data_IF_494436292238
#
_entry.id   IF_494436292238
#
_cell.length_a   1.000
_cell.length_b   1.000
_cell.length_c   1.000
_cell.angle_alpha   90.00
_cell.angle_beta   90.00
_cell.angle_gamma   90.00
#
_symmetry.space_group_name_H-M   'P 1'
#
loop_
_entity.id
_entity.type
_entity.pdbx_description
1 polymer ?
#
# COMPACT_ATOMS: atom_id res chain seq x y z
N UNK A 1 -22.03 -6.82 -3.89
CA UNK A 1 -20.86 -6.81 -5.19
C UNK A 1 -19.15 -6.66 -4.63
N UNK A 2 -18.45 -7.37 -5.10
CA UNK A 2 -16.46 -7.26 -4.95
C UNK A 2 -16.74 -6.65 -6.00
N UNK A 3 -15.78 -5.19 -5.26
CA UNK A 3 -15.01 -4.35 -6.15
C UNK A 3 -13.32 -4.95 -5.66
N UNK A 4 -12.58 -4.85 -6.97
CA UNK A 4 -11.26 -5.02 -7.10
C UNK A 4 -10.57 -3.68 -7.97
N UNK A 5 -9.68 -3.69 -6.73
CA UNK A 5 -8.94 -2.52 -6.64
C UNK A 5 -7.42 -2.34 -7.37
N UNK A 6 -6.82 -1.68 -8.12
CA UNK A 6 -5.62 -1.79 -8.50
C UNK A 6 -4.53 -0.95 -7.78
N UNK A 7 -3.23 -2.21 -7.35
CA UNK A 7 -3.15 -0.88 -6.64
C UNK A 7 -1.55 0.07 -7.02
N UNK A 8 -1.46 -0.18 -8.56
CA UNK A 8 -0.58 1.00 -8.88
C UNK A 8 -1.04 2.10 -9.03
N UNK A 9 -2.70 2.44 -9.49
CA UNK A 9 -3.46 3.30 -9.80
C UNK A 9 -4.79 3.74 -9.23
N UNK A 10 -4.75 2.46 -8.23
CA UNK A 10 -5.92 2.75 -7.24
C UNK A 10 -7.63 2.59 -7.61
N UNK A 11 -7.34 2.65 -9.59
CA UNK A 11 -8.77 2.05 -10.29
C UNK A 11 -9.61 1.32 -9.95
N UNK A 12 -10.99 1.31 -9.83
CA UNK A 12 -11.84 0.19 -9.55
C UNK A 12 -12.35 -0.03 -10.29
N UNK A 13 -12.77 -1.37 -9.94
CA UNK A 13 -13.04 -2.18 -11.02
C UNK A 13 -14.55 -3.48 -10.24
N UNK A 14 -15.59 -3.72 -11.39
CA UNK A 14 -16.19 -4.73 -10.86
C UNK A 14 -16.02 -6.06 -10.63
N UNK A 15 -14.33 -6.42 -11.60
CA UNK A 15 -14.33 -8.15 -11.59
C UNK A 15 -12.94 -8.03 -12.07
N UNK A 16 -12.16 -8.82 -11.73
CA UNK A 16 -10.83 -8.91 -11.94
C UNK A 16 -10.24 -9.24 -13.72
N UNK A 17 -11.56 -9.50 -14.22
CA UNK A 17 -11.45 -9.64 -15.66
C UNK A 17 -11.44 -8.24 -16.10
N UNK A 18 -11.57 -7.11 -15.72
CA UNK A 18 -12.08 -5.95 -16.08
C UNK A 18 -10.73 -5.14 -15.98
N UNK A 19 -10.10 -5.28 -14.81
CA UNK A 19 -9.20 -4.82 -14.20
C UNK A 19 -7.94 -5.48 -15.12
N UNK A 20 -8.11 -6.60 -15.93
CA UNK A 20 -6.56 -7.11 -16.28
C UNK A 20 -6.54 -6.94 -17.83
N UNK A 21 -7.82 -6.53 -17.93
CA UNK A 21 -8.00 -6.25 -19.91
C UNK A 21 -7.61 -4.89 -20.07
N UNK A 22 -7.02 -4.00 -19.30
CA UNK A 22 -7.09 -2.93 -19.54
C UNK A 22 -5.31 -2.25 -19.43
N UNK A 23 -4.59 -1.33 -19.66
CA UNK A 23 -3.46 -1.21 -20.10
C UNK A 23 -3.35 0.05 -18.71
N UNK A 24 -2.33 -0.17 -17.60
CA UNK A 24 -2.08 0.49 -16.46
C UNK A 24 -1.16 1.61 -17.19
N UNK A 25 -0.63 2.54 -17.23
CA UNK A 25 0.45 3.64 -17.06
C UNK A 25 1.11 3.73 -15.79
N UNK A 26 -0.04 3.58 -14.84
CA UNK A 26 1.02 4.03 -13.45
C UNK A 26 1.54 3.00 -13.48
N UNK A 27 1.39 1.29 -13.87
CA UNK A 27 2.68 0.59 -13.86
C UNK A 27 3.79 0.37 -14.66
N UNK A 28 4.94 0.02 -13.93
CA UNK A 28 6.05 0.13 -14.79
C UNK A 28 6.05 -1.09 -16.15
N UNK A 29 4.97 -2.42 -15.12
CA UNK A 29 4.98 -3.40 -16.33
C UNK A 29 3.87 -2.74 -17.33
N UNK A 30 2.92 -1.68 -17.05
CA UNK A 30 1.92 -1.44 -18.36
C UNK A 30 0.88 -2.46 -18.14
N UNK A 31 0.33 -3.25 -16.52
CA UNK A 31 -0.60 -3.68 -16.43
C UNK A 31 -1.05 -3.30 -14.85
N UNK A 32 -2.31 -3.51 -15.18
CA UNK A 32 -3.40 -3.19 -13.17
C UNK A 32 -2.40 -4.72 -12.60
N UNK A 33 -2.05 -4.23 -11.58
CA UNK A 33 -2.04 -5.20 -10.02
C UNK A 33 -2.95 -5.07 -9.34
N UNK A 34 -3.44 -6.27 -8.80
CA UNK A 34 -4.36 -6.38 -8.18
C UNK A 34 -4.11 -5.78 -6.58
N UNK A 35 -4.73 -5.60 -5.74
CA UNK A 35 -4.87 -5.36 -4.62
C UNK A 35 -5.20 -6.39 -3.61
N UNK A 36 -4.63 -7.03 -2.98
CA UNK A 36 -5.34 -8.23 -2.17
C UNK A 36 -5.40 -7.72 -0.60
N UNK A 37 -5.49 -6.06 -0.27
CA UNK A 37 -5.87 -5.67 0.90
C UNK A 37 -7.75 -5.72 0.78
N UNK A 38 -7.99 -5.40 2.03
CA UNK A 38 -9.30 -5.81 2.42
C UNK A 38 -9.75 -3.72 2.46
N UNK A 39 -11.27 -3.68 1.46
CA UNK A 39 -12.06 -2.65 1.46
C UNK A 39 -12.25 -1.97 2.88
N UNK A 40 -11.43 -0.61 2.89
CA UNK A 40 -11.20 0.01 4.27
C UNK A 40 -11.77 1.50 3.75
N UNK A 41 -12.50 2.15 4.64
CA UNK A 41 -12.61 3.65 4.87
C UNK A 41 -11.36 4.70 4.58
N UNK A 42 -10.32 3.85 4.88
CA UNK A 42 -8.57 4.81 4.90
C UNK A 42 -7.64 3.66 4.12
N UNK A 43 -6.85 4.10 3.33
CA UNK A 43 -5.89 2.94 2.98
C UNK A 43 -4.26 4.03 3.57
N UNK A 44 -3.31 3.20 3.52
CA UNK A 44 -2.52 3.81 4.05
C UNK A 44 -0.72 3.68 3.27
N UNK A 45 -0.20 3.72 2.88
CA UNK A 45 0.90 3.80 2.48
C UNK A 45 2.14 2.77 3.22
N UNK A 46 2.82 1.64 2.96
CA UNK A 46 3.44 0.59 3.39
C UNK A 46 4.58 1.29 3.76
N UNK A 47 5.37 1.95 2.56
CA UNK A 47 6.84 2.66 3.12
C UNK A 47 6.58 4.37 3.66
N UNK A 48 5.75 4.89 3.69
CA UNK A 48 5.62 6.10 4.45
C UNK A 48 4.27 6.03 5.51
N UNK A 49 3.68 5.37 5.57
CA UNK A 49 2.13 5.40 6.70
C UNK A 49 1.43 6.43 6.22
N UNK A 50 1.54 7.20 4.94
CA UNK A 50 0.30 8.33 4.83
C UNK A 50 -0.87 7.63 4.74
N UNK A 51 -2.13 7.96 5.28
CA UNK A 51 -3.21 8.17 5.53
C UNK A 51 -4.22 8.85 4.26
N UNK A 52 -4.75 8.32 3.43
CA UNK A 52 -5.97 8.20 2.37
C UNK A 52 -7.01 7.61 2.25
N UNK A 53 -8.21 8.78 1.82
CA UNK A 53 -9.65 8.11 1.39
C UNK A 53 -9.59 7.50 0.55
N UNK A 54 -8.52 6.86 -0.14
CA UNK A 54 -8.95 6.03 -1.18
C UNK A 54 -7.49 5.76 -1.85
N UNK A 55 -7.42 4.68 -2.49
CA UNK A 55 -6.21 4.14 -3.18
C UNK A 55 -6.16 4.89 -4.34
N UNK A 56 -7.09 5.53 -5.27
CA UNK A 56 -6.99 6.77 -6.19
C UNK A 56 -6.14 7.82 -5.62
N UNK A 57 -5.95 8.15 -4.59
CA UNK A 57 -5.63 9.49 -4.27
C UNK A 57 -4.85 8.94 -3.54
N UNK A 58 -4.36 7.81 -2.77
CA UNK A 58 -2.92 7.17 -2.52
C UNK A 58 -2.12 7.33 -3.52
N UNK A 59 -2.53 6.56 -5.26
CA UNK A 59 -1.64 6.57 -6.17
C UNK A 59 -1.28 7.64 -7.10
N UNK A 60 -1.79 8.56 -6.59
CA UNK A 60 -1.73 9.75 -7.47
C UNK A 60 -0.80 10.23 -7.01
N UNK A 61 -0.25 10.16 -5.66
CA UNK A 61 0.70 11.51 -5.44
C UNK A 61 1.78 10.56 -5.38
N UNK A 62 3.19 11.16 -4.97
CA UNK A 62 4.51 10.89 -5.23
C UNK A 62 4.72 10.37 -3.69
N UNK A 63 5.92 9.28 -3.70
CA UNK A 63 6.64 8.88 -2.37
C UNK A 63 7.77 8.61 -2.50
N UNK A 64 8.50 9.53 -1.88
CA UNK A 64 9.71 9.65 -1.79
C UNK A 64 10.51 8.74 -0.89
N UNK A 65 9.54 7.99 0.16
CA UNK A 65 10.00 6.94 0.60
C UNK A 65 9.84 5.59 0.24
N UNK A 66 9.45 5.44 -1.14
CA UNK A 66 9.37 3.95 -1.68
C UNK A 66 10.21 4.40 -2.74
N UNK A 67 11.01 3.05 -2.89
CA UNK A 67 12.43 2.40 -4.15
C UNK A 67 11.48 3.53 -5.14
N UNK A 68 10.43 3.32 -5.73
CA UNK A 68 9.35 2.85 -6.92
C UNK A 68 9.02 5.04 -7.22
N UNK A 69 9.60 5.44 -6.31
CA UNK A 69 8.96 6.67 -5.59
C UNK A 69 7.21 7.00 -5.98
N UNK A 70 6.56 5.94 -5.78
CA UNK A 70 5.09 5.72 -6.17
C UNK A 70 4.94 4.93 -4.32
N UNK A 71 3.67 5.47 -3.92
CA UNK A 71 3.35 5.03 -2.87
C UNK A 71 2.76 3.47 -2.76
N UNK A 72 2.80 2.63 -2.33
CA UNK A 72 2.63 1.02 -2.35
C UNK A 72 1.25 0.84 -1.26
N UNK A 73 0.50 0.67 -1.87
CA UNK A 73 -0.99 0.65 -0.68
C UNK A 73 -0.36 -0.71 0.44
N UNK A 74 -0.89 -0.03 1.70
CA UNK A 74 -0.47 -1.70 2.53
C UNK A 74 -1.82 -2.00 2.34
N UNK A 75 -1.28 -3.69 2.20
CA UNK A 75 -2.26 -4.64 1.67
C UNK A 75 -2.83 -5.89 3.33
N UNK A 76 -2.56 -5.00 4.11
CA UNK A 76 -3.19 -5.97 5.25
C UNK A 76 -4.74 -5.22 5.96
N UNK A 77 -5.24 -5.97 6.35
CA UNK A 77 -6.40 -5.18 7.30
C UNK A 77 -6.13 -3.70 8.33
N UNK A 78 -7.14 -2.74 8.77
CA UNK A 78 -6.45 -2.01 9.73
C UNK A 78 -7.20 -2.46 11.06
N UNK A 79 -5.89 -2.77 11.91
CA UNK A 79 -5.53 -3.34 13.10
C UNK A 79 -5.31 -2.15 14.23
N UNK A 80 -5.71 -1.85 15.48
CA UNK A 80 -5.17 -1.57 16.51
C UNK A 80 -3.64 -1.10 16.70
N UNK A 81 -2.88 -2.76 15.85
CA UNK A 81 -1.18 -2.23 16.31
C UNK A 81 -0.73 -2.77 15.02
N UNK A 82 0.24 -2.46 14.36
CA UNK A 82 0.98 -3.03 13.30
C UNK A 82 2.31 -2.98 13.60
N UNK A 83 3.02 -4.39 13.18
CA UNK A 83 3.97 -4.45 14.14
C UNK A 83 5.19 -4.78 12.53
N UNK A 84 6.32 -4.33 12.63
CA UNK A 84 7.32 -4.67 12.37
C UNK A 84 7.75 -6.24 11.76
N UNK A 85 7.64 -6.69 10.23
CA UNK A 85 8.23 -7.83 10.15
C UNK A 85 9.65 -8.60 10.58
N UNK A 86 10.90 -7.27 10.65
CA UNK A 86 11.84 -7.61 10.76
C UNK A 86 12.14 -7.37 12.16
N UNK A 87 11.70 -6.86 12.75
CA UNK A 87 12.29 -6.48 13.85
C UNK A 87 11.39 -6.78 14.76
N UNK A 88 9.98 -6.99 14.47
CA UNK A 88 8.71 -7.27 15.82
C UNK A 88 8.49 -5.97 16.51
N UNK A 89 9.10 -4.86 16.08
CA UNK A 89 8.72 -3.81 17.06
C UNK A 89 7.29 -3.09 16.51
N UNK A 90 6.42 -3.22 17.57
CA UNK A 90 5.06 -2.97 17.60
C UNK A 90 4.66 -1.03 17.82
N UNK A 91 3.84 -0.59 16.92
CA UNK A 91 3.66 0.86 16.66
C UNK A 91 2.15 0.80 16.81
N UNK A 92 1.24 1.81 17.44
CA UNK A 92 -0.17 1.98 16.70
C UNK A 92 -0.79 2.97 15.87
N UNK A 93 0.41 3.01 14.67
CA UNK A 93 -0.03 3.18 13.05
C UNK A 93 1.00 3.10 12.49
N UNK A 94 0.75 2.87 11.31
CA UNK A 94 1.44 2.30 9.94
C UNK A 94 2.86 3.60 10.12
N UNK A 95 2.01 5.41 10.03
CA UNK A 95 2.57 6.52 10.05
C UNK A 95 3.80 6.12 11.10
N UNK A 96 3.45 5.92 12.28
CA UNK A 96 4.50 6.11 13.22
C UNK A 96 5.31 4.79 13.35
N UNK A 97 5.22 3.49 12.32
CA UNK A 97 5.96 2.42 12.50
C UNK A 97 6.96 2.83 10.79
N UNK A 98 6.37 3.57 10.02
CA UNK A 98 7.32 3.25 8.38
C UNK A 98 7.99 5.34 8.88
N UNK A 99 7.76 5.98 10.34
CA UNK A 99 8.59 6.97 10.38
C UNK A 99 9.93 6.76 10.80
N UNK A 100 10.01 5.47 11.57
CA UNK A 100 11.46 5.04 12.30
C UNK A 100 12.03 3.91 11.55
N UNK A 101 13.55 4.18 11.65
CA UNK A 101 14.27 3.18 11.34
C UNK A 101 14.76 2.32 11.94
N UNK A 102 14.73 0.99 11.32
CA UNK A 102 14.51 -0.71 11.26
C UNK A 102 15.88 -1.12 11.24
N UNK A 103 17.44 -1.24 12.08
CA UNK A 103 18.22 -1.84 12.03
C UNK A 103 18.15 -3.21 11.30
N UNK A 104 17.10 -3.91 11.47
CA UNK A 104 16.58 -5.21 11.36
C UNK A 104 16.50 -5.55 9.88
N UNK A 105 15.77 -4.84 9.14
CA UNK A 105 15.21 -4.33 7.97
C UNK A 105 16.71 -4.48 6.90
N UNK A 106 16.68 -4.87 5.81
CA UNK A 106 18.05 -4.28 4.82
C UNK A 106 17.79 -3.24 4.00
N UNK A 107 16.64 -2.29 4.06
CA UNK A 107 16.32 -1.00 3.63
C UNK A 107 16.49 0.09 4.81
N UNK A 108 16.89 -0.39 6.12
CA UNK A 108 16.79 0.59 6.98
C UNK A 108 15.20 1.07 7.36
N UNK A 109 14.44 0.43 7.09
CA UNK A 109 12.78 0.75 7.51
C UNK A 109 12.09 -0.54 8.12
N UNK A 110 11.25 0.19 8.56
CA UNK A 110 10.41 -0.63 9.35
C UNK A 110 9.29 -1.28 8.36
N UNK A 111 8.80 -2.59 7.84
CA UNK A 111 8.12 -3.12 6.61
C UNK A 111 7.42 -3.40 7.86
N UNK A 112 5.69 -2.80 7.46
CA UNK A 112 4.48 -3.25 8.48
C UNK A 112 4.35 -4.85 7.66
N UNK A 113 4.15 -5.94 8.85
CA UNK A 113 3.85 -7.48 8.56
C UNK A 113 1.68 -7.02 8.13
N UNK A 114 1.45 -8.14 7.39
CA UNK A 114 0.34 -7.74 6.52
C UNK A 114 -0.58 -8.93 7.58
#
# INVERSE_FOLDING_TARGET
MANYYCKCCGSKYSSISSLTANHCSRSPSGKHVLYEGEEQSNYYCEYCGSKYSSLSSLTANHCSKSPTEKHVPYEGSEKSQYFCEYCGSKYSSLSSLTANHCTKSPTGKHHPAR
#
